data_IF_986169417170
#
_entry.id   IF_986169417170
#
_cell.length_a   1.000
_cell.length_b   1.000
_cell.length_c   1.000
_cell.angle_alpha   90.00
_cell.angle_beta   90.00
_cell.angle_gamma   90.00
#
_symmetry.space_group_name_H-M   'P 1'
#
loop_
_entity.id
_entity.type
_entity.pdbx_description
1 polymer ?
#
# COMPACT_ATOMS: atom_id res chain seq x y z
N UNK A 1 25.13 0.47 10.26
CA UNK A 1 24.00 -0.56 10.34
C UNK A 1 22.61 0.17 10.85
N UNK A 2 21.77 0.93 9.33
CA UNK A 2 20.82 1.19 9.46
C UNK A 2 19.36 0.28 10.02
N UNK A 3 19.27 0.23 11.00
CA UNK A 3 17.84 -0.81 11.44
C UNK A 3 16.80 0.47 11.57
N UNK A 4 16.76 0.91 10.19
CA UNK A 4 15.94 1.59 9.58
C UNK A 4 14.57 1.09 9.49
N UNK A 5 13.42 1.05 10.46
CA UNK A 5 12.01 1.21 9.93
C UNK A 5 11.12 1.04 9.28
N UNK A 6 11.28 -0.78 9.50
CA UNK A 6 10.37 -1.66 8.49
C UNK A 6 8.95 -1.27 9.04
N UNK A 7 8.39 -0.80 9.94
CA UNK A 7 7.09 -0.46 10.53
C UNK A 7 6.67 1.04 10.01
N UNK A 8 8.06 1.83 9.71
CA UNK A 8 8.28 3.48 9.51
C UNK A 8 7.03 3.19 7.81
N UNK A 9 6.10 4.43 8.16
CA UNK A 9 5.52 4.89 7.56
C UNK A 9 4.93 4.43 6.02
N UNK A 10 4.10 3.05 6.17
CA UNK A 10 2.73 2.82 5.33
C UNK A 10 2.24 3.84 5.44
N UNK A 11 1.56 4.24 6.32
CA UNK A 11 0.65 5.67 6.65
C UNK A 11 0.77 6.78 6.39
N UNK A 12 2.01 7.10 5.70
CA UNK A 12 1.86 8.15 4.84
C UNK A 12 2.58 7.95 3.27
N UNK A 13 2.65 7.06 3.57
CA UNK A 13 2.35 6.65 1.29
C UNK A 13 1.14 7.12 0.91
N UNK A 14 1.32 7.57 -0.15
CA UNK A 14 0.44 7.94 -1.18
C UNK A 14 0.26 6.52 -2.25
N UNK A 15 -1.09 6.49 -2.80
CA UNK A 15 -1.55 5.28 -3.74
C UNK A 15 -0.42 4.83 -4.25
N UNK A 16 0.21 5.92 -5.32
CA UNK A 16 1.65 5.96 -6.30
C UNK A 16 2.90 5.01 -5.32
N UNK A 17 3.24 5.64 -4.23
CA UNK A 17 4.43 5.26 -3.84
C UNK A 17 4.08 3.66 -3.23
N UNK A 18 2.78 3.20 -2.23
CA UNK A 18 2.59 1.82 -2.17
C UNK A 18 2.61 0.78 -3.40
N UNK A 19 2.05 1.24 -4.40
CA UNK A 19 1.62 0.71 -5.50
C UNK A 19 3.44 0.36 -6.53
N UNK A 20 4.33 1.97 -6.30
CA UNK A 20 5.14 1.15 -6.33
C UNK A 20 6.50 0.13 -5.38
N UNK A 21 6.53 0.50 -4.29
CA UNK A 21 7.09 -0.93 -3.79
C UNK A 21 6.34 -2.27 -3.61
N UNK A 22 4.50 -2.22 -4.03
CA UNK A 22 4.27 -3.61 -4.42
C UNK A 22 5.32 -4.09 -5.84
N UNK A 23 5.08 -3.56 -6.91
CA UNK A 23 5.99 -3.92 -7.59
C UNK A 23 6.79 -4.29 -7.55
N UNK A 24 8.22 -3.65 -6.59
CA UNK A 24 8.94 -3.94 -6.50
C UNK A 24 9.12 -5.32 -5.85
N UNK A 25 8.18 -5.44 -4.93
CA UNK A 25 8.31 -6.74 -3.92
C UNK A 25 8.02 -8.06 -4.45
N UNK A 26 7.00 -8.12 -5.82
CA UNK A 26 6.32 -8.89 -7.07
C UNK A 26 7.70 -8.96 -7.42
N UNK A 27 8.26 -8.05 -8.21
CA UNK A 27 9.14 -8.20 -9.15
C UNK A 27 10.36 -8.98 -8.42
N UNK A 28 10.85 -9.33 -6.93
CA UNK A 28 11.65 -10.20 -6.51
C UNK A 28 11.28 -11.25 -5.79
N UNK A 29 9.75 -11.29 -5.91
CA UNK A 29 8.97 -12.80 -5.36
C UNK A 29 9.01 -13.45 -6.42
N UNK A 30 9.13 -13.00 -7.88
CA UNK A 30 8.92 -13.78 -9.15
C UNK A 30 9.84 -13.77 -9.35
N UNK A 31 10.84 -13.72 -9.36
CA UNK A 31 12.47 -13.86 -9.64
C UNK A 31 12.70 -15.60 -9.37
N UNK A 32 13.65 -16.06 -9.61
CA UNK A 32 13.50 -17.69 -9.90
C UNK A 32 14.91 -17.70 -8.80
N UNK A 33 15.18 -16.95 -8.08
CA UNK A 33 16.56 -16.79 -7.34
C UNK A 33 15.90 -16.68 -5.35
N UNK A 34 14.64 -17.03 -5.55
CA UNK A 34 14.42 -16.54 -4.04
C UNK A 34 13.94 -17.45 -3.04
N UNK A 35 14.82 -16.83 -1.97
CA UNK A 35 14.46 -17.22 -0.64
C UNK A 35 13.37 -17.33 0.55
N UNK A 36 12.92 -18.56 0.21
CA UNK A 36 11.68 -18.68 1.19
C UNK A 36 11.34 -17.97 2.42
N UNK A 37 12.76 -17.87 3.08
CA UNK A 37 12.54 -16.86 4.51
C UNK A 37 12.56 -15.46 4.44
N UNK A 38 13.15 -15.20 3.10
CA UNK A 38 13.15 -13.96 2.65
C UNK A 38 11.66 -13.69 2.27
N UNK A 39 10.73 -14.19 1.68
CA UNK A 39 9.50 -14.22 1.02
C UNK A 39 8.71 -14.09 1.77
N UNK A 40 8.35 -14.32 3.53
CA UNK A 40 7.62 -14.44 4.25
C UNK A 40 7.44 -12.83 4.64
N UNK A 41 8.91 -12.04 5.10
CA UNK A 41 8.74 -10.87 5.23
C UNK A 41 7.99 -9.85 4.18
N UNK A 42 8.41 -10.06 2.84
CA UNK A 42 7.92 -9.44 1.44
C UNK A 42 6.45 -9.81 1.59
N UNK A 43 5.96 -11.52 1.73
CA UNK A 43 3.83 -11.43 1.52
C UNK A 43 3.49 -10.72 2.69
N UNK A 44 4.04 -10.65 3.87
CA UNK A 44 3.33 -9.60 4.99
C UNK A 44 3.05 -8.29 4.47
N UNK A 45 4.43 -7.98 3.92
CA UNK A 45 4.19 -6.45 3.69
C UNK A 45 3.71 -5.99 2.58
N UNK A 46 3.24 -6.89 1.52
CA UNK A 46 2.62 -7.18 0.39
C UNK A 46 1.08 -7.01 1.22
N UNK A 47 0.85 -7.98 2.21
CA UNK A 47 -0.65 -7.58 2.79
C UNK A 47 -0.87 -6.16 3.60
N UNK A 48 -0.19 -6.28 4.25
CA UNK A 48 -0.15 -4.36 4.76
C UNK A 48 -0.40 -3.18 3.95
N UNK A 49 0.80 -3.41 2.57
CA UNK A 49 0.41 -2.41 1.68
C UNK A 49 -0.82 -2.19 0.62
N UNK A 50 -1.44 -3.49 0.69
CA UNK A 50 -3.01 -3.56 -0.21
C UNK A 50 -3.90 -3.42 0.47
N UNK A 51 -4.03 -3.51 2.09
CA UNK A 51 -4.60 -3.00 3.03
C UNK A 51 -4.53 -1.37 2.93
N UNK A 52 -3.73 -0.62 2.63
CA UNK A 52 -3.30 0.70 3.29
C UNK A 52 -3.83 1.30 2.03
N UNK A 53 -3.21 0.98 0.37
CA UNK A 53 -4.40 1.40 -0.76
C UNK A 53 -5.99 0.69 -1.10
N UNK A 54 -6.02 0.23 -0.21
CA UNK A 54 -7.89 -0.39 -0.05
C UNK A 54 -8.71 1.23 0.81
N UNK A 55 -7.84 1.25 2.20
CA UNK A 55 -8.13 2.52 2.93
C UNK A 55 -7.95 3.55 2.39
N UNK A 56 -7.05 3.96 1.81
CA UNK A 56 -7.00 5.24 0.57
C UNK A 56 -7.72 5.54 -0.32
N UNK A 57 -8.41 4.19 -0.97
CA UNK A 57 -9.31 4.73 -1.66
C UNK A 57 -10.77 4.47 -1.18
N UNK A 58 -11.16 3.49 -0.21
CA UNK A 58 -12.63 3.97 0.40
C UNK A 58 -12.64 5.56 1.35
N UNK A 59 -11.34 6.02 1.49
CA UNK A 59 -11.43 7.37 2.17
C UNK A 59 -12.00 8.56 0.90
N UNK A 60 -10.86 8.48 -0.36
CA UNK A 60 -11.30 8.96 -1.64
C UNK A 60 -12.88 8.79 -2.00
N UNK A 61 -13.16 7.81 -1.99
CA UNK A 61 -14.50 7.44 -2.24
C UNK A 61 -15.88 7.91 -1.43
N UNK A 62 -15.31 8.14 -0.53
CA UNK A 62 -16.30 8.67 0.63
C UNK A 62 -16.24 9.74 0.56
N UNK A 63 -15.51 10.81 0.15
CA UNK A 63 -15.33 12.31 -0.07
C UNK A 63 -15.68 12.49 -1.14
N UNK A 64 -15.67 11.88 -2.02
CA UNK A 64 -16.35 12.15 -3.66
C UNK A 64 -17.86 12.45 -3.24
N UNK A 65 -18.48 11.14 -2.26
CA UNK A 65 -20.15 10.73 -2.32
C UNK A 65 -20.26 12.24 -1.19
N UNK A 66 -19.55 12.47 -0.30
CA UNK A 66 -19.79 13.70 -0.12
C UNK A 66 -20.23 14.86 -0.35
N UNK A 67 -19.08 15.54 -1.20
CA UNK A 67 -19.29 16.54 -2.43
C UNK A 67 -20.44 16.54 -3.15
N UNK A 68 -20.69 15.52 -3.96
CA UNK A 68 -21.65 15.18 -4.72
C UNK A 68 -23.09 15.46 -3.97
N UNK A 69 -22.77 15.24 -2.79
CA UNK A 69 -24.44 15.03 -1.93
C UNK A 69 -24.55 16.60 -1.74
N UNK A 70 -23.54 17.41 -1.45
CA UNK A 70 -23.46 18.97 -1.21
C UNK A 70 -23.64 19.59 -2.24
N UNK A 71 -23.67 19.39 -3.47
CA UNK A 71 -23.64 20.34 -4.86
C UNK A 71 -25.08 19.93 -5.21
N UNK A 72 -25.40 18.32 -4.67
CA UNK A 72 -26.96 18.68 -5.10
C UNK A 72 -28.07 18.95 -4.05
N UNK A 73 -27.71 19.38 -3.08
CA UNK A 73 -27.98 20.60 -2.15
C UNK A 73 -28.45 22.24 -2.48
N UNK A 74 -27.44 22.37 -3.00
CA UNK A 74 -27.36 23.85 -3.75
C UNK A 74 -28.05 23.88 -5.16
#
# INVERSE_FOLDING_TARGET
>A
MKNQNILGDIKSKSIKEAREEINEILKKLESNDVDLTSSIKDYQRLIELNRHVDTLFKKKNKEIISLTKKNKLK
#
